data_IF_301013678496
#
_entry.id   IF_301013678496
#
_cell.length_a   1.000
_cell.length_b   1.000
_cell.length_c   1.000
_cell.angle_alpha   90.00
_cell.angle_beta   90.00
_cell.angle_gamma   90.00
#
_symmetry.space_group_name_H-M   'P 1'
#
loop_
_entity.id
_entity.type
_entity.pdbx_description
1 polymer ?
#
# COMPACT_ATOMS: atom_id res chain seq x y z
N UNK A 1 37.35 -11.96 -51.83
CA UNK A 1 36.16 -11.34 -51.72
C UNK A 1 35.72 -11.36 -50.03
N UNK A 2 36.19 -10.16 -49.48
CA UNK A 2 36.27 -10.21 -47.98
C UNK A 2 34.88 -10.14 -47.61
N UNK A 3 33.86 -11.23 -46.78
CA UNK A 3 32.88 -10.51 -46.58
C UNK A 3 32.68 -9.52 -44.92
N UNK A 4 32.64 -8.50 -45.75
CA UNK A 4 32.35 -7.23 -44.29
C UNK A 4 30.75 -8.15 -43.26
N UNK A 5 30.96 -8.51 -42.55
CA UNK A 5 29.92 -8.76 -41.63
C UNK A 5 29.99 -7.41 -40.86
N UNK A 6 28.66 -6.38 -41.12
CA UNK A 6 28.45 -5.28 -40.67
C UNK A 6 28.08 -6.18 -39.53
N UNK A 7 28.54 -5.84 -37.90
CA UNK A 7 28.08 -6.25 -37.14
C UNK A 7 27.44 -4.63 -36.67
N UNK A 8 25.84 -5.11 -36.52
CA UNK A 8 25.17 -3.60 -36.26
C UNK A 8 25.17 -3.50 -34.34
N UNK A 9 25.84 -2.96 -33.93
CA UNK A 9 25.95 -2.92 -32.52
C UNK A 9 24.09 -2.08 -32.24
N UNK A 10 23.39 -2.59 -32.33
CA UNK A 10 22.04 -2.32 -31.27
C UNK A 10 23.00 -2.02 -30.09
N UNK A 11 22.20 -0.63 -29.44
CA UNK A 11 22.82 -0.57 -27.77
C UNK A 11 21.86 -0.98 -27.57
N UNK A 12 22.32 -1.59 -26.21
CA UNK A 12 21.36 -2.27 -25.08
C UNK A 12 20.78 -1.16 -24.45
N UNK A 13 19.47 -0.92 -24.86
CA UNK A 13 18.57 -0.31 -24.16
C UNK A 13 18.50 -0.32 -22.83
N UNK A 14 18.89 1.27 -21.73
CA UNK A 14 18.67 0.86 -20.29
C UNK A 14 17.59 0.07 -19.75
N UNK A 15 17.84 -1.10 -19.29
CA UNK A 15 16.20 -1.48 -18.48
C UNK A 15 15.61 -0.23 -17.53
N UNK A 16 14.24 -0.50 -18.43
CA UNK A 16 13.70 0.94 -17.56
C UNK A 16 12.96 -0.30 -16.26
N UNK A 17 13.63 0.25 -15.26
CA UNK A 17 12.80 0.18 -13.91
C UNK A 17 12.31 1.34 -12.92
N UNK A 18 10.85 0.69 -12.75
CA UNK A 18 9.98 2.11 -12.36
C UNK A 18 10.31 2.15 -11.16
N UNK A 19 10.24 3.59 -10.58
CA UNK A 19 10.67 4.12 -9.65
C UNK A 19 9.25 4.02 -8.71
N UNK A 20 9.46 3.24 -7.65
CA UNK A 20 8.15 2.70 -6.92
C UNK A 20 8.75 3.53 -5.00
N UNK A 21 7.30 4.28 -4.59
CA UNK A 21 7.32 4.72 -2.65
C UNK A 21 6.50 4.45 -2.61
N UNK A 22 6.77 3.45 -1.48
CA UNK A 22 5.53 3.32 -0.34
C UNK A 22 5.98 4.25 0.74
N UNK A 23 4.78 5.24 1.46
CA UNK A 23 4.91 6.05 2.12
C UNK A 23 3.56 5.98 2.85
N UNK A 24 4.16 5.35 4.21
CA UNK A 24 3.32 5.40 5.16
C UNK A 24 2.81 6.34 5.76
N UNK A 25 1.31 7.06 6.05
CA UNK A 25 1.03 8.08 6.65
C UNK A 25 0.32 7.96 7.61
N UNK A 26 1.06 8.33 9.33
CA UNK A 26 0.31 8.29 10.65
C UNK A 26 1.18 7.25 11.05
N UNK A 27 0.42 6.80 12.13
CA UNK A 27 0.92 5.83 12.85
C UNK A 27 0.87 4.54 12.53
N UNK A 28 -0.19 3.78 12.01
CA UNK A 28 -0.63 2.82 11.26
C UNK A 28 0.18 2.40 9.92
N UNK A 29 0.52 3.53 9.34
CA UNK A 29 1.27 3.56 8.02
C UNK A 29 2.36 3.76 8.17
N UNK A 30 3.07 4.27 9.30
CA UNK A 30 4.69 4.27 10.10
C UNK A 30 4.48 2.84 10.44
N UNK A 31 4.03 2.23 10.81
CA UNK A 31 4.13 0.21 11.24
C UNK A 31 3.95 -0.35 10.00
N UNK A 32 3.54 -0.47 8.83
CA UNK A 32 3.68 -1.22 7.57
C UNK A 32 5.05 -1.10 7.43
N UNK A 33 5.75 0.21 6.93
CA UNK A 33 6.42 0.55 6.26
C UNK A 33 7.45 0.12 7.01
N UNK A 34 7.74 0.08 8.49
CA UNK A 34 8.58 -0.35 9.78
C UNK A 34 8.46 -1.78 9.48
N UNK A 35 7.42 -2.67 9.06
CA UNK A 35 7.51 -4.19 8.61
C UNK A 35 7.84 -4.27 7.55
N UNK A 36 7.70 -3.63 6.34
CA UNK A 36 8.27 -3.75 5.34
C UNK A 36 9.79 -3.98 5.38
N UNK A 37 10.72 -3.01 5.26
CA UNK A 37 11.86 -2.92 6.19
C UNK A 37 12.19 -4.17 6.59
N UNK A 38 11.59 -4.88 8.07
CA UNK A 38 12.22 -5.18 8.93
C UNK A 38 11.91 -6.83 7.87
N UNK A 39 10.84 -7.17 6.91
CA UNK A 39 10.94 -8.23 6.50
C UNK A 39 11.70 -8.51 5.06
N UNK A 40 12.81 -6.89 5.04
CA UNK A 40 13.90 -7.07 3.84
C UNK A 40 13.17 -6.78 1.94
N UNK A 41 11.70 -6.32 2.53
CA UNK A 41 11.27 -5.95 0.74
C UNK A 41 12.20 -4.53 -0.05
N UNK A 42 12.25 -5.28 -1.06
CA UNK A 42 13.80 -4.53 -2.12
C UNK A 42 12.83 -4.29 -3.46
N UNK A 43 13.41 -2.72 -3.21
CA UNK A 43 12.93 -2.22 -4.55
C UNK A 43 12.08 -1.50 -5.03
N UNK A 44 12.19 -0.77 -3.30
CA UNK A 44 10.64 0.50 -3.10
C UNK A 44 11.78 1.74 -2.14
N UNK A 45 11.47 2.32 -2.51
CA UNK A 45 11.68 3.39 -1.26
C UNK A 45 10.50 3.51 -0.62
N UNK A 46 11.47 3.41 1.03
CA UNK A 46 10.15 3.57 1.90
C UNK A 46 10.35 4.62 2.59
N UNK A 47 9.43 5.40 2.92
CA UNK A 47 9.18 6.72 3.13
C UNK A 47 7.93 6.61 4.28
N UNK A 48 7.86 7.41 5.30
CA UNK A 48 7.48 7.84 6.47
C UNK A 48 6.89 9.42 6.39
N UNK A 49 5.70 9.69 6.82
CA UNK A 49 5.26 10.89 7.33
C UNK A 49 4.37 10.98 8.39
N UNK A 50 4.26 11.69 9.59
CA UNK A 50 4.15 11.61 10.48
C UNK A 50 4.03 12.94 11.60
N UNK A 51 2.43 13.66 12.35
CA UNK A 51 2.89 14.60 13.20
C UNK A 51 3.09 14.41 14.40
N UNK A 52 3.96 13.51 14.78
CA UNK A 52 4.45 12.59 16.30
C UNK A 52 5.85 12.63 15.82
N UNK A 53 6.64 13.39 15.86
CA UNK A 53 8.19 12.80 16.21
C UNK A 53 8.61 11.62 16.92
N UNK A 54 8.07 11.29 17.87
CA UNK A 54 8.69 10.33 18.33
C UNK A 54 8.35 9.01 17.87
N UNK A 55 7.38 9.30 17.23
CA UNK A 55 7.24 7.80 16.14
C UNK A 55 7.92 7.81 14.92
N UNK A 56 7.95 8.85 14.35
CA UNK A 56 9.31 9.16 13.59
C UNK A 56 10.75 8.49 13.68
N UNK A 57 11.24 9.09 14.58
CA UNK A 57 12.49 8.65 15.54
C UNK A 57 12.79 7.20 15.03
N UNK A 58 11.61 6.33 15.83
CA UNK A 58 11.37 5.32 16.23
C UNK A 58 11.00 4.48 14.56
N UNK A 59 10.55 4.99 14.24
CA UNK A 59 10.77 4.06 12.40
C UNK A 59 11.67 3.66 11.29
N UNK A 60 11.92 2.63 10.88
CA UNK A 60 12.46 2.40 10.01
C UNK A 60 13.16 2.61 8.76
N UNK A 61 11.84 3.74 8.07
CA UNK A 61 12.37 3.94 6.68
C UNK A 61 13.40 4.96 6.63
N UNK A 62 13.73 4.87 4.86
CA UNK A 62 14.96 5.57 4.53
C UNK A 62 14.83 7.11 4.42
N UNK A 63 13.04 7.50 4.86
CA UNK A 63 12.64 9.43 4.01
C UNK A 63 11.60 9.38 5.55
N UNK A 64 12.13 10.37 6.12
CA UNK A 64 10.92 10.26 7.04
C UNK A 64 10.66 12.32 7.30
N UNK A 65 9.21 12.40 7.22
CA UNK A 65 8.47 13.43 6.72
C UNK A 65 8.27 14.24 8.07
N UNK A 66 8.54 14.92 8.98
CA UNK A 66 8.03 15.96 9.79
C UNK A 66 6.67 16.68 9.82
N UNK A 67 5.53 16.22 10.03
CA UNK A 67 4.34 16.85 9.03
C UNK A 67 4.00 18.04 10.48
N UNK A 68 4.26 19.58 9.71
CA UNK A 68 3.21 20.64 10.55
C UNK A 68 4.23 20.91 11.93
N UNK A 69 5.53 20.60 12.04
CA UNK A 69 6.32 21.10 13.03
C UNK A 69 5.72 22.36 13.88
N UNK A 70 5.77 23.24 13.48
CA UNK A 70 5.09 24.73 13.89
C UNK A 70 3.86 24.70 14.02
N UNK A 71 2.85 23.78 13.90
CA UNK A 71 1.33 23.48 13.78
C UNK A 71 1.09 22.35 15.26
N UNK A 72 1.92 20.98 15.00
CA UNK A 72 2.01 20.24 16.12
C UNK A 72 3.14 20.55 17.40
N UNK A 73 4.11 21.39 17.12
CA UNK A 73 5.08 20.90 17.66
C UNK A 73 5.87 19.55 18.08
N UNK A 74 5.37 18.42 17.24
CA UNK A 74 5.68 17.20 17.30
C UNK A 74 5.37 16.14 18.26
N UNK A 75 3.55 16.75 19.25
CA UNK A 75 2.90 16.07 19.82
C UNK A 75 2.03 15.05 18.74
N UNK A 76 2.05 15.27 17.96
CA UNK A 76 0.61 14.24 17.14
C UNK A 76 -0.38 15.39 16.65
N UNK A 77 -1.04 15.06 15.90
CA UNK A 77 -2.44 15.49 15.51
C UNK A 77 -3.99 15.56 16.55
N UNK A 78 -3.38 14.96 18.26
CA UNK A 78 -4.70 14.81 18.80
C UNK A 78 -5.73 13.62 17.94
N UNK A 79 -5.57 12.59 17.36
CA UNK A 79 -7.29 12.16 16.75
C UNK A 79 -7.93 13.39 16.16
N UNK A 80 -7.26 14.74 15.53
CA UNK A 80 -7.81 15.60 14.82
C UNK A 80 -7.35 15.19 13.56
N UNK A 81 -8.45 15.08 12.43
CA UNK A 81 -7.92 15.29 10.95
C UNK A 81 -6.93 16.55 10.28
N UNK A 82 -8.39 17.10 10.28
CA UNK A 82 -8.13 18.63 10.83
C UNK A 82 -6.75 19.18 10.99
N UNK A 83 -5.99 18.51 11.56
CA UNK A 83 -5.27 19.31 12.48
C UNK A 83 -3.71 18.58 11.51
N UNK A 84 -4.11 17.13 11.26
CA UNK A 84 -3.36 16.07 10.22
C UNK A 84 -2.99 16.64 8.86
N UNK A 85 -4.31 17.18 8.28
CA UNK A 85 -4.42 17.99 6.39
C UNK A 85 -3.60 19.73 7.22
N UNK A 86 -3.99 19.99 8.12
CA UNK A 86 -2.69 21.56 8.23
C UNK A 86 -1.55 21.34 8.08
N UNK A 87 -1.41 20.12 8.97
CA UNK A 87 0.46 20.12 9.13
C UNK A 87 0.76 19.34 7.53
N UNK A 88 -0.03 18.91 6.69
CA UNK A 88 0.24 17.86 5.52
C UNK A 88 0.74 19.23 4.72
N UNK A 89 -0.71 20.34 4.90
CA UNK A 89 -0.54 21.62 4.24
C UNK A 89 0.77 22.23 4.02
N UNK A 90 1.02 22.49 5.30
CA UNK A 90 2.27 23.40 5.81
C UNK A 90 3.85 22.64 5.53
N UNK A 91 3.59 21.42 5.04
CA UNK A 91 4.91 20.58 4.57
C UNK A 91 4.45 19.97 2.97
N UNK A 92 4.19 20.93 2.35
CA UNK A 92 4.10 20.67 0.78
C UNK A 92 4.99 20.18 -0.10
N UNK A 93 5.82 21.22 0.49
CA UNK A 93 7.52 21.53 -0.65
C UNK A 93 7.99 20.01 -0.34
N UNK A 94 8.20 19.37 1.49
CA UNK A 94 8.62 18.04 1.87
C UNK A 94 7.97 16.85 1.03
N UNK A 95 6.71 17.08 0.91
CA UNK A 95 5.96 16.01 0.29
C UNK A 95 6.29 15.95 -1.20
N UNK A 96 6.33 17.58 -2.35
CA UNK A 96 6.93 17.58 -3.09
C UNK A 96 8.26 16.50 -3.68
N UNK A 97 9.28 17.15 -2.87
CA UNK A 97 10.74 16.77 -2.93
C UNK A 97 10.86 15.15 -2.85
N UNK A 98 9.64 14.78 -1.71
CA UNK A 98 10.21 13.44 -1.61
C UNK A 98 9.31 12.35 -2.45
N UNK A 99 8.34 13.33 -3.45
CA UNK A 99 7.81 12.26 -4.48
C UNK A 99 8.30 12.44 -5.74
N UNK A 100 9.12 13.98 -6.05
CA UNK A 100 9.53 13.71 -7.06
C UNK A 100 10.65 12.73 -7.70
N UNK A 101 9.83 12.23 -9.11
CA UNK A 101 11.14 11.26 -10.16
C UNK A 101 10.68 10.08 -9.84
N UNK A 102 9.11 9.69 -8.50
CA UNK A 102 8.94 8.34 -8.95
C UNK A 102 7.56 8.49 -9.62
N UNK A 103 7.29 6.95 -10.18
CA UNK A 103 6.31 7.14 -11.28
C UNK A 103 5.07 6.31 -10.42
N UNK A 104 5.11 5.22 -9.37
CA UNK A 104 3.95 5.34 -8.23
C UNK A 104 4.42 5.76 -6.98
N UNK A 105 3.55 5.52 -6.48
CA UNK A 105 3.38 6.22 -5.12
C UNK A 105 2.52 5.02 -4.20
N UNK A 106 2.15 4.16 -3.35
CA UNK A 106 1.16 3.51 -2.58
C UNK A 106 1.66 4.52 -0.98
N UNK A 107 0.20 5.08 -1.09
CA UNK A 107 0.00 5.02 0.05
C UNK A 107 -0.99 4.51 1.48
N UNK A 108 -0.04 4.61 2.85
CA UNK A 108 -0.82 3.24 3.14
C UNK A 108 -1.25 3.74 4.81
N UNK A 109 -2.10 4.03 4.74
CA UNK A 109 -2.90 4.49 6.36
C UNK A 109 -3.65 4.17 7.18
N UNK A 110 -4.00 3.79 8.14
CA UNK A 110 -5.07 4.01 8.95
C UNK A 110 -5.93 5.11 9.61
N UNK A 111 -6.99 4.77 8.97
CA UNK A 111 -7.83 5.69 9.31
C UNK A 111 -8.79 5.95 10.07
N UNK A 112 -9.45 7.03 10.49
CA UNK A 112 -9.75 7.13 11.92
C UNK A 112 -9.56 7.80 12.78
N UNK A 113 -7.97 8.90 12.84
CA UNK A 113 -7.30 8.77 13.32
C UNK A 113 -7.00 10.30 12.76
N UNK A 114 -5.96 11.26 13.54
CA UNK A 114 -6.17 12.36 12.64
C UNK A 114 -5.00 12.96 11.80
N UNK A 115 -3.32 11.76 11.92
CA UNK A 115 -2.58 12.13 10.92
C UNK A 115 -3.03 11.24 9.82
N UNK A 116 -3.15 9.93 9.81
CA UNK A 116 -3.23 8.93 8.39
C UNK A 116 -4.54 9.56 8.08
N UNK A 117 -5.63 10.14 8.46
CA UNK A 117 -7.01 10.30 7.47
C UNK A 117 -6.70 11.88 7.53
N UNK A 118 -6.01 12.71 8.02
CA UNK A 118 -5.86 13.75 7.69
C UNK A 118 -4.90 14.32 6.37
N UNK A 119 -3.66 13.89 6.54
CA UNK A 119 -2.62 13.56 6.12
C UNK A 119 -2.80 12.87 4.67
N UNK A 120 -3.28 11.89 4.30
CA UNK A 120 -2.70 10.85 3.09
C UNK A 120 -3.87 11.08 2.32
N UNK A 121 -4.99 12.27 2.77
CA UNK A 121 -5.40 13.05 1.14
C UNK A 121 -4.46 14.01 0.56
N UNK A 122 -4.43 14.88 1.50
CA UNK A 122 -2.77 15.97 0.72
C UNK A 122 -2.05 15.22 0.03
N UNK A 123 -1.53 14.08 0.81
CA UNK A 123 -0.03 13.43 0.22
C UNK A 123 -0.79 12.91 -1.53
N UNK A 124 -1.88 12.60 -1.56
CA UNK A 124 -2.10 11.42 -2.42
C UNK A 124 -2.98 12.89 -3.32
N UNK A 125 -3.48 13.86 -3.46
CA UNK A 125 -3.45 14.89 -3.96
C UNK A 125 -2.27 15.67 -4.80
N UNK A 126 -0.82 15.91 -4.23
CA UNK A 126 0.32 15.89 -4.11
C UNK A 126 0.52 14.99 -5.61
N UNK A 127 0.50 14.04 -5.08
CA UNK A 127 1.07 13.02 -6.05
C UNK A 127 0.40 12.84 -7.11
N UNK A 128 -1.32 13.16 -7.31
CA UNK A 128 -1.74 13.08 -8.59
C UNK A 128 -1.62 14.57 -9.13
N UNK A 129 -1.50 15.52 -8.87
CA UNK A 129 -1.13 16.98 -9.62
C UNK A 129 0.60 16.25 -9.94
N UNK A 130 0.96 15.94 -9.62
CA UNK A 130 2.23 15.25 -10.50
C UNK A 130 2.32 14.55 -11.18
N UNK A 131 1.96 13.67 -11.53
CA UNK A 131 1.39 12.54 -12.73
C UNK A 131 2.00 11.06 -12.16
N UNK A 132 1.78 11.14 -10.99
CA UNK A 132 2.24 10.09 -10.05
C UNK A 132 1.52 9.08 -9.96
N UNK A 133 1.36 7.67 -10.53
CA UNK A 133 0.30 6.33 -9.90
C UNK A 133 -0.11 6.57 -8.90
N UNK A 134 -1.12 6.68 -8.54
CA UNK A 134 -1.29 7.13 -6.54
C UNK A 134 -2.42 5.83 -6.48
N UNK A 135 -1.63 4.82 -5.92
CA UNK A 135 -2.53 3.60 -4.95
C UNK A 135 -2.35 3.92 -3.66
N UNK A 136 -3.78 4.04 -2.62
CA UNK A 136 -4.13 4.22 -1.77
C UNK A 136 -3.94 2.82 -1.09
N UNK A 137 -3.88 2.42 0.13
CA UNK A 137 -4.24 1.11 0.54
C UNK A 137 -4.49 1.62 2.10
N UNK A 138 -5.84 1.35 2.32
CA UNK A 138 -6.03 2.08 3.85
C UNK A 138 -7.09 0.93 4.67
N UNK A 139 -7.06 1.23 6.04
CA UNK A 139 -7.78 0.43 6.73
C UNK A 139 -8.73 1.31 7.55
N UNK A 140 -10.13 0.79 8.02
CA UNK A 140 -11.10 1.19 9.03
C UNK A 140 -10.83 0.33 10.29
N UNK A 141 -11.50 1.34 11.34
CA UNK A 141 -11.34 1.02 12.60
C UNK A 141 -11.98 -0.03 12.92
N UNK A 142 -11.23 -0.84 13.60
CA UNK A 142 -12.69 -1.87 14.53
C UNK A 142 -13.66 -1.47 15.01
N UNK A 143 -14.58 -1.94 15.51
CA UNK A 143 -16.20 -1.35 15.57
C UNK A 143 -15.98 -1.63 17.52
N UNK A 144 -15.20 -2.20 18.32
CA UNK A 144 -14.73 -1.91 19.47
C UNK A 144 -13.84 -0.47 19.64
N UNK A 145 -13.87 0.38 17.97
CA UNK A 145 -12.80 1.72 18.61
C UNK A 145 -13.57 3.00 18.56
N UNK A 146 -14.96 2.25 18.52
CA UNK A 146 -15.96 3.47 18.15
C UNK A 146 -16.35 4.17 17.51
N UNK A 147 -17.55 4.32 17.05
CA UNK A 147 -19.03 4.95 16.20
C UNK A 147 -18.42 6.45 15.22
N UNK A 148 -17.77 6.99 16.74
CA UNK A 148 -16.91 8.29 16.23
C UNK A 148 -15.77 7.98 15.12
N UNK A 149 -15.06 7.12 15.53
CA UNK A 149 -13.80 7.04 15.04
C UNK A 149 -14.11 6.12 13.47
N UNK A 150 -15.13 5.62 13.52
CA UNK A 150 -15.70 4.92 12.00
C UNK A 150 -16.03 6.15 11.00
N UNK A 151 -16.79 7.43 11.59
CA UNK A 151 -17.31 8.05 11.16
C UNK A 151 -16.27 9.04 10.40
N UNK A 152 -15.55 9.10 11.58
CA UNK A 152 -14.26 10.13 11.14
C UNK A 152 -13.51 9.43 10.14
N UNK A 153 -13.15 7.87 9.88
CA UNK A 153 -12.30 7.07 9.00
C UNK A 153 -13.17 7.12 7.51
N UNK A 154 -14.45 7.01 7.20
CA UNK A 154 -15.25 6.74 6.77
C UNK A 154 -15.44 8.24 5.43
N UNK A 155 -15.46 9.27 6.32
CA UNK A 155 -15.13 10.97 5.92
C UNK A 155 -13.88 10.80 5.34
N UNK A 156 -12.45 10.44 5.96
CA UNK A 156 -11.54 10.81 5.34
C UNK A 156 -11.36 9.57 4.11
N UNK A 157 -11.74 8.31 3.99
CA UNK A 157 -11.92 7.50 2.65
C UNK A 157 -12.51 8.09 1.43
N UNK A 158 -13.61 8.84 1.50
CA UNK A 158 -14.37 9.58 1.11
C UNK A 158 -13.26 10.79 0.06
N UNK A 159 -12.58 11.57 0.77
CA UNK A 159 -11.40 12.74 0.47
C UNK A 159 -10.71 12.23 -0.37
N UNK A 160 -9.74 10.64 -0.03
CA UNK A 160 -8.72 10.08 -0.61
C UNK A 160 -9.27 9.67 -1.71
N UNK A 161 -10.38 9.39 -1.86
CA UNK A 161 -11.25 9.08 -3.20
C UNK A 161 -11.12 9.72 -4.16
N UNK A 162 -11.08 11.11 -3.69
CA UNK A 162 -10.74 11.98 -5.01
C UNK A 162 -9.53 12.13 -6.00
N UNK A 163 -8.38 11.60 -5.07
CA UNK A 163 -7.02 11.79 -5.71
C UNK A 163 -6.26 10.59 -6.30
N UNK A 164 -7.07 9.30 -5.70
CA UNK A 164 -5.81 8.18 -6.10
C UNK A 164 -6.52 7.59 -7.37
N UNK A 165 -5.82 7.13 -7.96
CA UNK A 165 -6.09 5.79 -9.11
C UNK A 165 -6.86 5.13 -9.15
N UNK A 166 -6.29 4.14 -7.59
CA UNK A 166 -7.21 3.37 -7.29
C UNK A 166 -6.82 3.21 -5.69
N UNK A 167 -8.14 2.54 -5.44
CA UNK A 167 -8.12 2.96 -3.83
C UNK A 167 -8.88 1.28 -3.08
N UNK A 168 -7.80 0.39 -1.93
CA UNK A 168 -7.94 -0.34 -1.29
C UNK A 168 -8.13 0.08 0.00
N UNK A 169 -9.53 -0.65 0.53
CA UNK A 169 -10.09 -0.31 1.97
C UNK A 169 -10.27 -1.11 2.22
N UNK A 170 -9.82 -1.67 3.66
CA UNK A 170 -9.67 -3.15 4.32
C UNK A 170 -10.10 -2.64 5.85
N UNK A 171 -11.75 -2.88 5.58
CA UNK A 171 -12.24 -3.04 7.54
C UNK A 171 -11.50 -4.08 8.14
N UNK A 172 -11.46 -3.69 9.56
CA UNK A 172 -10.55 -4.02 10.67
C UNK A 172 -11.07 -5.29 11.32
N UNK A 173 -12.80 -5.69 10.96
CA UNK A 173 -13.10 -6.10 11.72
C UNK A 173 -13.40 -7.77 10.63
N UNK A 174 -13.18 -7.08 9.75
CA UNK A 174 -12.96 -8.61 8.49
C UNK A 174 -12.03 -9.09 8.47
N UNK A 175 -11.24 -8.71 8.94
CA UNK A 175 -9.95 -9.36 9.40
C UNK A 175 -9.93 -10.11 11.01
N UNK A 176 -10.58 -9.77 11.85
CA UNK A 176 -11.15 -10.65 13.16
C UNK A 176 -11.72 -11.36 12.99
N UNK A 177 -12.61 -12.15 11.74
CA UNK A 177 -13.49 -12.65 11.88
C UNK A 177 -12.51 -13.89 11.45
N UNK A 178 -11.39 -14.05 10.59
CA UNK A 178 -10.41 -14.68 9.93
C UNK A 178 -9.18 -15.46 11.75
N UNK A 179 -9.64 -14.60 12.86
CA UNK A 179 -8.90 -15.07 13.39
C UNK A 179 -9.41 -16.21 14.54
N UNK A 180 -8.82 -16.59 15.25
CA UNK A 180 -8.80 -18.09 16.57
C UNK A 180 -9.08 -16.81 17.55
N UNK A 181 -10.03 -17.15 18.25
CA UNK A 181 -11.26 -17.32 19.67
C UNK A 181 -9.97 -16.27 21.01
N UNK A 182 -8.98 -16.61 20.62
CA UNK A 182 -7.57 -16.50 21.40
C UNK A 182 -6.49 -15.37 20.98
N UNK A 183 -6.94 -14.46 19.76
CA UNK A 183 -6.09 -13.78 19.12
C UNK A 183 -6.08 -12.65 20.33
N UNK A 184 -4.82 -11.92 20.75
CA UNK A 184 -4.65 -10.94 21.50
C UNK A 184 -4.93 -9.50 20.55
N UNK A 185 -5.56 -8.82 21.16
CA UNK A 185 -5.52 -6.90 20.29
C UNK A 185 -4.23 -6.69 19.77
N UNK A 186 -2.69 -6.96 20.14
CA UNK A 186 -1.62 -6.73 19.83
C UNK A 186 -1.48 -7.28 18.13
N UNK A 187 -1.77 -8.63 18.26
CA UNK A 187 -1.89 -9.82 17.50
C UNK A 187 -2.91 -9.44 16.26
N UNK A 188 -3.76 -8.78 16.21
CA UNK A 188 -5.34 -8.48 15.70
C UNK A 188 -4.21 -6.93 14.53
N UNK A 189 -3.79 -5.94 15.58
CA UNK A 189 -3.30 -5.39 14.83
C UNK A 189 -1.78 -5.56 14.18
N UNK A 190 -1.05 -6.51 14.03
CA UNK A 190 0.25 -6.80 13.38
C UNK A 190 -0.39 -7.74 12.11
N UNK A 191 -1.82 -8.62 12.18
CA UNK A 191 -2.42 -9.05 11.30
C UNK A 191 -2.85 -7.59 10.20
N UNK A 192 -3.74 -6.86 10.95
CA UNK A 192 -3.59 -5.70 9.95
C UNK A 192 -2.43 -4.92 9.30
N UNK A 193 -1.69 -4.79 9.83
CA UNK A 193 -0.25 -4.48 9.27
C UNK A 193 0.34 -5.20 7.88
N UNK A 194 0.41 -6.73 8.24
CA UNK A 194 0.56 -7.62 7.48
C UNK A 194 -0.22 -7.72 5.98
N UNK A 195 -1.72 -7.50 6.49
CA UNK A 195 -2.45 -7.82 5.51
C UNK A 195 -2.09 -6.29 4.30
N UNK A 196 -1.75 -5.23 4.74
CA UNK A 196 -1.71 -4.11 4.20
C UNK A 196 -0.56 -4.34 3.45
N UNK A 197 1.17 -4.29 4.19
CA UNK A 197 2.36 -4.88 3.56
C UNK A 197 1.83 -5.96 2.20
N UNK A 198 1.12 -7.27 2.33
CA UNK A 198 1.68 -8.19 1.23
C UNK A 198 0.34 -7.82 0.05
N UNK A 199 -0.91 -6.70 0.76
CA UNK A 199 -1.39 -5.69 -0.68
C UNK A 199 -0.42 -4.86 -1.55
N UNK A 200 0.41 -4.04 -0.71
CA UNK A 200 1.76 -3.49 -1.57
C UNK A 200 2.72 -4.68 -2.25
N UNK A 201 2.91 -5.96 -1.34
CA UNK A 201 3.96 -6.46 -1.90
C UNK A 201 3.50 -7.18 -3.01
N UNK A 202 2.60 -7.99 -3.14
CA UNK A 202 1.18 -8.17 -4.59
C UNK A 202 1.29 -7.41 -5.59
N UNK A 203 1.63 -5.81 -5.96
CA UNK A 203 1.53 -5.13 -6.76
C UNK A 203 3.05 -4.74 -6.97
N UNK A 204 3.99 -4.54 -6.17
CA UNK A 204 4.80 -4.11 -6.29
C UNK A 204 5.50 -5.39 -7.01
N UNK A 205 5.47 -6.61 -6.46
CA UNK A 205 6.64 -8.08 -7.05
C UNK A 205 5.81 -8.10 -8.50
N UNK A 206 4.92 -8.01 -8.57
CA UNK A 206 4.17 -7.83 -10.13
C UNK A 206 4.94 -6.85 -11.27
N UNK A 207 4.88 -5.33 -10.80
CA UNK A 207 5.55 -4.44 -11.53
C UNK A 207 6.79 -4.35 -11.45
N UNK A 208 7.81 -5.45 -10.27
CA UNK A 208 9.19 -5.14 -10.66
C UNK A 208 9.98 -6.48 -11.19
N UNK A 209 9.14 -7.33 -11.87
CA UNK A 209 9.10 -8.69 -12.72
C UNK A 209 9.92 -9.91 -11.75
N UNK A 210 9.78 -9.86 -10.51
CA UNK A 210 10.00 -11.05 -9.88
C UNK A 210 9.42 -12.31 -10.03
N UNK A 211 9.00 -12.56 -10.70
CA UNK A 211 7.86 -13.62 -11.59
C UNK A 211 9.06 -14.53 -13.02
N UNK A 212 8.22 -15.64 -13.40
CA UNK A 212 8.67 -15.96 -14.73
C UNK A 212 7.77 -15.31 -15.92
N UNK A 213 6.94 -14.73 -15.67
CA UNK A 213 5.30 -13.41 -16.28
C UNK A 213 5.77 -12.28 -15.90
N UNK A 214 6.56 -11.28 -16.68
CA UNK A 214 6.82 -10.10 -15.77
C UNK A 214 5.46 -8.99 -17.17
N UNK A 215 5.07 -8.28 -16.06
CA UNK A 215 3.92 -7.00 -16.71
C UNK A 215 4.99 -5.87 -17.14
N UNK A 216 4.47 -5.31 -18.12
CA UNK A 216 5.16 -3.49 -18.01
C UNK A 216 4.55 -3.11 -17.51
N UNK A 217 5.22 -1.97 -16.74
CA UNK A 217 4.81 -1.12 -15.70
C UNK A 217 3.62 -0.14 -16.48
N UNK A 218 3.79 0.06 -17.49
CA UNK A 218 2.91 0.66 -18.80
C UNK A 218 1.75 -0.16 -18.37
N UNK A 219 1.45 -0.95 -18.78
CA UNK A 219 0.13 -2.37 -18.58
C UNK A 219 -0.23 -1.96 -17.12
N UNK A 220 0.38 -2.25 -15.87
CA UNK A 220 0.12 -1.83 -14.82
C UNK A 220 -0.84 -0.67 -14.74
N UNK A 221 0.26 0.74 -15.54
CA UNK A 221 -0.45 1.94 -15.34
C UNK A 221 -1.72 1.80 -15.54
N UNK A 222 -1.79 1.66 -17.09
CA UNK A 222 -2.88 1.51 -17.63
C UNK A 222 -4.17 0.90 -16.87
N UNK A 223 -4.05 -0.26 -16.39
CA UNK A 223 -5.05 -1.22 -15.47
C UNK A 223 -5.26 -0.32 -14.14
N UNK A 224 -4.13 0.59 -13.95
CA UNK A 224 -4.60 0.99 -12.13
C UNK A 224 -5.10 2.61 -11.72
N UNK A 225 -5.23 3.02 -13.50
CA UNK A 225 -5.41 4.76 -13.19
C UNK A 225 -7.05 4.75 -13.41
N UNK A 226 -7.37 5.76 -12.75
CA UNK A 226 -8.80 6.06 -12.66
C UNK A 226 -9.41 4.85 -12.29
N UNK A 227 -9.36 3.44 -11.87
CA UNK A 227 -9.98 2.44 -11.34
C UNK A 227 -11.28 2.65 -10.24
N UNK A 228 -10.29 3.47 -9.68
CA UNK A 228 -11.73 3.72 -8.09
C UNK A 228 -11.45 2.72 -7.02
N UNK A 229 -12.22 2.19 -6.69
CA UNK A 229 -12.30 1.13 -5.49
C UNK A 229 -11.87 -0.12 -6.07
N UNK A 230 -10.20 -0.88 -5.62
CA UNK A 230 -9.68 -2.12 -5.66
C UNK A 230 -10.55 -2.69 -4.28
N UNK A 231 -10.24 -4.29 -4.80
CA UNK A 231 -10.00 -5.40 -3.79
C UNK A 231 -9.51 -6.05 -3.99
N UNK A 232 -8.74 -7.24 -2.53
CA UNK A 232 -8.19 -7.96 -2.45
C UNK A 232 -8.20 -9.24 -1.39
N UNK A 233 -8.04 -10.67 -2.30
CA UNK A 233 -8.38 -11.63 -2.09
C UNK A 233 -7.22 -12.51 -1.06
N UNK A 234 -7.33 -13.48 -0.29
CA UNK A 234 -5.93 -14.12 -0.08
C UNK A 234 -6.00 -15.62 0.01
N UNK A 235 -5.88 -16.48 -0.56
CA UNK A 235 -6.31 -18.26 -0.42
C UNK A 235 -4.91 -18.71 -0.50
N UNK A 236 -4.46 -19.94 0.45
CA UNK A 236 -4.08 -21.09 0.64
C UNK A 236 -4.18 -22.06 0.21
N UNK A 237 -3.45 -23.12 -0.09
CA UNK A 237 -3.95 -24.53 -0.59
C UNK A 237 -2.86 -25.24 -0.29
N UNK A 238 -2.61 -26.62 -0.25
CA UNK A 238 -1.71 -27.64 -0.25
C UNK A 238 -2.11 -28.50 -0.92
N UNK A 239 -1.73 -29.62 -1.57
CA UNK A 239 -1.76 -30.76 -2.20
C UNK A 239 -2.17 -30.95 -3.79
N UNK A 240 -2.57 -31.60 -4.35
CA UNK A 240 -2.65 -31.69 -6.06
C UNK A 240 -3.50 -31.01 -6.71
N UNK A 241 -4.57 -30.46 -5.83
CA UNK A 241 -5.35 -29.41 -6.23
C UNK A 241 -5.24 -27.87 -5.52
N UNK A 242 -4.33 -27.73 -5.16
CA UNK A 242 -3.84 -26.21 -4.38
C UNK A 242 -4.45 -25.05 -5.14
N UNK A 243 -4.23 -24.99 -6.24
CA UNK A 243 -4.39 -23.58 -7.14
C UNK A 243 -6.06 -23.44 -6.93
N UNK A 244 -6.82 -24.71 -7.60
CA UNK A 244 -7.99 -24.26 -7.32
C UNK A 244 -8.74 -23.80 -6.30
N UNK A 245 -7.93 -24.72 -5.26
CA UNK A 245 -8.68 -24.16 -3.53
C UNK A 245 -8.21 -23.01 -3.12
N UNK A 246 -6.94 -22.58 -3.36
CA UNK A 246 -6.16 -21.44 -3.11
C UNK A 246 -6.99 -20.39 -4.01
N UNK A 247 -7.54 -20.73 -4.99
CA UNK A 247 -8.32 -19.50 -5.49
C UNK A 247 -9.64 -19.63 -5.14
N UNK A 248 -10.40 -20.55 -5.01
CA UNK A 248 -11.53 -20.90 -3.98
C UNK A 248 -11.44 -20.08 -2.63
N UNK A 249 -10.54 -20.39 -1.76
CA UNK A 249 -10.22 -19.52 -0.53
C UNK A 249 -9.99 -18.34 -0.83
N UNK A 250 -9.39 -17.58 -1.62
CA UNK A 250 -8.98 -16.53 -2.07
C UNK A 250 -9.99 -15.43 -2.59
N UNK A 251 -11.06 -15.82 -3.16
CA UNK A 251 -12.66 -15.41 -3.52
C UNK A 251 -13.77 -15.55 -2.58
N UNK A 252 -13.40 -16.39 -1.57
CA UNK A 252 -14.14 -16.62 -0.26
C UNK A 252 -13.78 -15.96 0.78
N UNK A 253 -12.63 -15.51 0.37
CA UNK A 253 -12.24 -14.28 1.56
C UNK A 253 -12.91 -13.35 2.01
N UNK A 254 -13.41 -13.09 3.66
CA UNK A 254 -13.96 -11.88 4.03
C UNK A 254 -13.61 -11.04 3.96
N UNK A 255 -12.45 -10.27 2.69
CA UNK A 255 -12.16 -9.33 2.76
C UNK A 255 -12.87 -9.10 1.08
N UNK A 256 -13.36 -10.11 0.57
CA UNK A 256 -14.34 -10.27 -0.66
C UNK A 256 -15.81 -9.89 -0.59
N UNK A 257 -16.09 -10.52 0.70
CA UNK A 257 -17.41 -10.55 0.97
C UNK A 257 -18.26 -9.37 0.96
N UNK A 258 -19.22 -9.25 0.49
CA UNK A 258 -20.38 -7.77 -0.15
C UNK A 258 -19.71 -7.44 -1.37
N UNK A 259 -18.38 -7.99 -2.01
CA UNK A 259 -18.01 -7.41 -3.41
C UNK A 259 -18.45 -8.25 -4.39
N UNK A 260 -19.39 -7.42 -5.28
CA UNK A 260 -19.37 -8.53 -6.79
C UNK A 260 -18.12 -8.04 -7.80
N UNK A 261 -17.95 -8.90 -8.43
CA UNK A 261 -16.45 -9.20 -8.95
C UNK A 261 -16.67 -9.22 -10.58
N UNK A 262 -18.68 -9.33 -10.66
CA UNK A 262 -19.10 -9.58 -12.07
C UNK A 262 -18.86 -7.90 -12.46
N UNK A 263 -18.31 -7.63 -13.96
CA UNK A 263 -17.64 -6.39 -13.81
C UNK A 263 -16.50 -5.53 -13.49
N UNK A 264 -15.80 -6.61 -12.98
CA UNK A 264 -14.32 -5.82 -12.98
C UNK A 264 -13.88 -5.62 -13.66
N UNK A 265 -13.32 -4.55 -14.25
CA UNK A 265 -12.09 -4.05 -15.34
C UNK A 265 -10.85 -5.02 -15.25
N UNK A 266 -10.32 -5.46 -14.37
CA UNK A 266 -8.79 -5.97 -14.18
C UNK A 266 -9.38 -7.10 -12.70
N UNK A 267 -8.58 -8.42 -13.35
CA UNK A 267 -8.12 -9.27 -12.45
C UNK A 267 -6.83 -9.47 -12.19
N UNK A 268 -5.79 -9.16 -10.91
CA UNK A 268 -4.19 -9.98 -11.10
C UNK A 268 -4.78 -10.78 -10.49
N UNK A 269 -3.52 -11.88 -10.27
CA UNK A 269 -2.95 -13.28 -8.93
C UNK A 269 -2.36 -13.37 -9.10
N UNK A 270 -1.29 -13.52 -8.27
CA UNK A 270 0.32 -14.12 -7.98
C UNK A 270 0.17 -15.30 -7.27
N UNK A 271 0.89 -16.00 -7.69
CA UNK A 271 0.75 -17.82 -7.25
C UNK A 271 2.04 -18.22 -6.70
N UNK A 272 2.01 -18.29 -5.53
CA UNK A 272 3.33 -18.55 -4.75
C UNK A 272 3.90 -20.13 -4.46
N UNK A 273 4.61 -20.71 -4.94
CA UNK A 273 4.64 -22.32 -4.77
C UNK A 273 5.55 -22.17 -3.48
N UNK A 274 5.65 -22.30 -2.51
CA UNK A 274 6.29 -22.99 -1.16
C UNK A 274 6.95 -24.45 -2.23
N UNK A 275 8.32 -24.76 -1.89
CA UNK A 275 9.42 -26.01 -2.33
C UNK A 275 8.79 -26.49 -1.41
N UNK A 276 8.25 -28.07 -1.87
CA UNK A 276 8.11 -28.77 -1.23
C UNK A 276 9.11 -29.68 -0.35
N UNK A 277 9.66 -29.26 0.37
CA UNK A 277 11.30 -30.01 1.12
C UNK A 277 10.57 -31.80 0.41
N UNK A 278 11.20 -32.33 -0.42
CA UNK A 278 11.54 -33.37 -0.57
C UNK A 278 11.98 -33.73 0.66
N UNK A 279 11.19 -34.79 1.25
CA UNK A 279 11.38 -36.01 2.06
C UNK A 279 12.06 -37.10 1.02
N UNK A 280 13.15 -37.30 1.57
CA UNK A 280 14.12 -39.02 1.19
C UNK A 280 13.25 -39.56 1.94
#
# INVERSE_FOLDING_TARGET
MEDSRIQTFVPVQEIFVPNIMVLGAGGAGGNVVTRMVSEGVQNVRMVVCNTDQKALQRNKADVKIDLGRQLTRGMGAGARPEIGAGAAEDSIRDIENVIKGSHMIFIAAGMGGGTGTGAAPVVARVAHSMEVLTVAIVTLPFAFEGKRRMKTALEGVEKLREHTDTLLVIPNDKLYDATTINTSLIEAFHLVDTVLMNAIQGITDLVNGVGDINVDFADVQTIMQNMGKAVIGKGTAAGKDRMNLAMQDALQSSLMEDVDIRGAKAVSYTHLTLPTSGGV
#
